data_IF_810199897932
#
_entry.id   IF_810199897932
#
_cell.length_a   1.000
_cell.length_b   1.000
_cell.length_c   1.000
_cell.angle_alpha   90.00
_cell.angle_beta   90.00
_cell.angle_gamma   90.00
#
_symmetry.space_group_name_H-M   'P 1'
#
loop_
_entity.id
_entity.type
_entity.pdbx_description
1 polymer ?
#
# COMPACT_ATOMS: atom_id res chain seq x y z
N UNK A 1 1.42 -0.04 -19.83
CA UNK A 1 3.03 0.16 -19.17
C UNK A 1 3.11 0.58 -17.70
N UNK A 2 3.52 0.63 -17.07
CA UNK A 2 3.84 1.50 -15.72
C UNK A 2 4.51 2.66 -15.72
N UNK A 3 4.26 3.80 -16.81
CA UNK A 3 5.67 4.98 -16.94
C UNK A 3 5.12 5.88 -16.23
N UNK A 4 5.29 5.91 -14.42
CA UNK A 4 4.61 6.92 -14.16
C UNK A 4 5.59 7.68 -12.67
N UNK A 5 6.32 8.88 -13.63
CA UNK A 5 7.67 9.08 -12.97
C UNK A 5 7.81 9.81 -11.71
N UNK A 6 6.13 10.44 -11.54
CA UNK A 6 5.74 10.91 -10.17
C UNK A 6 5.38 10.08 -9.06
N UNK A 7 5.92 8.18 -9.22
CA UNK A 7 5.65 7.80 -8.47
C UNK A 7 6.75 7.38 -7.54
N UNK A 8 7.45 7.36 -6.31
CA UNK A 8 8.50 6.87 -5.74
C UNK A 8 8.25 5.70 -5.05
N UNK A 9 9.05 4.44 -5.25
CA UNK A 9 8.78 2.88 -4.87
C UNK A 9 10.01 3.03 -3.71
N UNK A 10 9.35 2.38 -2.60
CA UNK A 10 9.91 2.38 -1.27
C UNK A 10 9.96 1.19 -0.61
N UNK A 11 10.91 0.41 -0.39
CA UNK A 11 10.65 -0.92 0.88
C UNK A 11 11.20 -0.87 1.88
N UNK A 12 10.50 -0.88 3.11
CA UNK A 12 11.26 -0.81 4.36
C UNK A 12 11.02 -2.12 5.35
N UNK A 13 11.59 -2.33 5.80
CA UNK A 13 12.00 -3.44 7.10
C UNK A 13 11.70 -2.90 8.65
N UNK A 14 10.95 -2.59 9.10
CA UNK A 14 10.66 -1.75 10.42
C UNK A 14 10.41 -3.21 10.70
N UNK A 15 11.24 -2.89 12.11
CA UNK A 15 11.09 -4.04 13.11
C UNK A 15 9.38 -4.00 13.63
N UNK A 16 8.81 -2.87 14.28
CA UNK A 16 7.72 -2.63 14.30
C UNK A 16 6.67 -2.04 13.35
N UNK A 17 5.80 -2.91 12.36
CA UNK A 17 4.85 -1.83 11.65
C UNK A 17 4.75 -1.02 11.97
N UNK A 18 3.91 -0.95 13.13
CA UNK A 18 3.03 -0.28 13.84
C UNK A 18 3.25 0.91 13.97
N UNK A 19 4.39 1.24 14.28
CA UNK A 19 5.06 2.34 14.46
C UNK A 19 5.49 2.81 13.72
N UNK A 20 5.95 2.13 12.46
CA UNK A 20 6.24 2.60 11.53
C UNK A 20 5.01 2.93 10.75
N UNK A 21 4.23 2.09 10.89
CA UNK A 21 3.00 3.03 10.29
C UNK A 21 2.58 4.24 10.55
N UNK A 22 2.89 4.46 11.63
CA UNK A 22 2.11 5.87 12.50
C UNK A 22 2.88 7.17 12.01
N UNK A 23 4.30 6.33 12.09
CA UNK A 23 5.33 7.91 11.81
C UNK A 23 5.53 7.97 9.97
N UNK A 24 4.98 7.06 9.49
CA UNK A 24 4.61 7.40 7.94
C UNK A 24 3.63 8.42 8.01
N UNK A 25 2.35 8.07 8.36
CA UNK A 25 1.70 8.90 8.57
C UNK A 25 1.69 10.18 9.16
N UNK A 26 2.31 10.08 9.92
CA UNK A 26 2.88 11.61 10.75
C UNK A 26 3.32 12.55 10.18
N UNK A 27 4.02 12.15 9.14
CA UNK A 27 5.13 12.75 7.83
C UNK A 27 3.36 13.52 6.84
N UNK A 28 2.87 12.61 6.92
CA UNK A 28 1.93 13.52 6.14
C UNK A 28 0.47 13.28 5.98
N UNK A 29 0.44 14.22 7.10
CA UNK A 29 -1.37 14.29 7.85
C UNK A 29 -2.27 15.38 7.13
N UNK A 30 -1.54 16.06 6.37
CA UNK A 30 -2.08 16.61 5.66
C UNK A 30 -2.75 16.21 4.04
N UNK A 31 -2.53 14.70 3.81
CA UNK A 31 -2.33 14.41 2.36
C UNK A 31 -3.82 13.32 2.66
N UNK A 32 -3.51 12.73 1.41
CA UNK A 32 -5.01 11.83 1.62
C UNK A 32 -4.16 10.21 0.87
N UNK A 33 -4.09 9.15 1.80
CA UNK A 33 -3.71 7.83 1.14
C UNK A 33 -4.44 6.34 1.62
N UNK A 34 -4.14 5.11 1.19
CA UNK A 34 -4.31 4.07 1.10
C UNK A 34 -3.59 3.31 1.36
N UNK A 35 -4.04 2.58 2.84
CA UNK A 35 -2.87 1.47 3.38
C UNK A 35 -4.14 0.29 3.17
N UNK A 36 -3.13 -0.78 2.40
CA UNK A 36 -3.39 -2.04 2.12
C UNK A 36 -3.08 -2.83 3.11
N UNK A 37 -3.60 -4.03 3.35
CA UNK A 37 -3.78 -4.70 4.21
C UNK A 37 -4.37 -6.13 4.02
N UNK A 38 -3.32 -7.47 4.02
CA UNK A 38 -3.98 -8.69 3.38
C UNK A 38 -5.28 -9.29 3.99
N UNK A 39 -5.56 -9.14 4.78
CA UNK A 39 -7.20 -9.86 5.87
C UNK A 39 -7.73 -8.34 6.45
N UNK A 40 -8.94 -8.87 6.31
CA UNK A 40 -9.91 -8.19 7.01
C UNK A 40 -9.37 -7.80 8.17
N UNK A 41 -9.09 -8.61 9.13
CA UNK A 41 -9.27 -8.82 10.33
C UNK A 41 -7.31 -7.47 10.71
N UNK A 42 -6.55 -7.44 9.76
CA UNK A 42 -5.74 -6.26 9.80
C UNK A 42 -6.02 -5.23 9.45
N UNK A 43 -6.92 -4.98 8.79
CA UNK A 43 -8.37 -3.75 8.44
C UNK A 43 -8.41 -3.22 9.92
N UNK A 44 -8.98 -4.31 10.37
CA UNK A 44 -9.86 -3.42 11.41
C UNK A 44 -8.72 -2.96 12.70
N UNK A 45 -7.35 -3.80 12.58
CA UNK A 45 -6.78 -3.69 13.67
C UNK A 45 -5.62 -2.12 13.12
N UNK A 46 -5.37 -1.90 12.31
CA UNK A 46 -4.69 -0.59 11.52
C UNK A 46 -6.04 0.38 11.36
N UNK A 47 -6.99 0.29 11.03
CA UNK A 47 -7.83 1.44 11.35
C UNK A 47 -8.36 1.63 12.45
N UNK A 48 -8.44 0.90 13.65
CA UNK A 48 -8.36 1.30 15.25
C UNK A 48 -7.37 2.18 15.71
N UNK A 49 -6.54 1.55 15.26
CA UNK A 49 -5.18 2.10 15.46
C UNK A 49 -4.32 3.66 15.00
N UNK A 50 -4.71 3.62 13.83
CA UNK A 50 -5.04 4.87 13.18
C UNK A 50 -5.97 5.79 14.01
N UNK A 51 -7.29 5.38 14.04
CA UNK A 51 -8.07 6.25 14.50
C UNK A 51 -7.74 6.65 16.06
N UNK A 52 -7.31 5.58 16.93
CA UNK A 52 -6.72 5.75 18.15
C UNK A 52 -5.31 7.16 18.26
N UNK A 53 -4.47 7.06 17.36
CA UNK A 53 -3.49 7.94 16.96
C UNK A 53 -3.82 9.23 16.81
N UNK A 54 -5.66 9.73 16.43
CA UNK A 54 -6.13 10.72 15.83
C UNK A 54 -6.34 11.04 14.43
N UNK A 55 -5.94 10.08 13.92
CA UNK A 55 -5.98 10.32 12.19
C UNK A 55 -7.93 10.23 11.78
N UNK A 56 -8.10 10.88 10.87
CA UNK A 56 -9.30 10.45 10.37
C UNK A 56 -9.39 9.25 9.31
N UNK A 57 -9.27 8.25 10.05
CA UNK A 57 -9.16 6.96 9.13
C UNK A 57 -10.64 6.09 9.11
N UNK A 58 -10.71 5.66 7.51
CA UNK A 58 -11.78 4.74 7.55
C UNK A 58 -11.41 3.36 7.20
N UNK A 59 -12.31 2.24 7.21
CA UNK A 59 -12.39 1.01 6.58
C UNK A 59 -12.87 0.27 5.28
N UNK A 60 -12.31 -0.30 4.39
CA UNK A 60 -12.93 -1.28 2.91
C UNK A 60 -12.86 -2.85 3.58
N UNK A 61 -13.72 -3.20 3.39
CA UNK A 61 -13.69 -4.77 2.92
C UNK A 61 -14.64 -5.30 2.79
N UNK A 62 -14.57 -6.67 2.60
CA UNK A 62 -16.06 -7.47 2.10
C UNK A 62 -16.80 -8.17 2.67
N UNK A 63 -16.40 -7.69 4.06
CA UNK A 63 -17.17 -8.27 5.27
C UNK A 63 -17.94 -7.09 5.82
N UNK A 64 -17.58 -5.77 5.54
CA UNK A 64 -18.95 -4.52 5.68
C UNK A 64 -20.25 -5.22 4.77
N UNK A 65 -20.77 -4.25 5.08
CA UNK A 65 -22.27 -3.90 4.25
C UNK A 65 -22.09 -3.39 2.95
N UNK A 66 -23.36 -3.76 2.09
CA UNK A 66 -22.94 -2.39 1.36
C UNK A 66 -23.08 -0.79 1.41
N UNK A 67 -23.93 -0.91 2.20
CA UNK A 67 -24.09 0.79 2.59
C UNK A 67 -22.75 1.10 3.25
N UNK A 68 -21.96 0.86 4.48
CA UNK A 68 -21.49 1.54 4.97
C UNK A 68 -19.97 0.87 3.68
N UNK A 69 -19.76 0.33 3.01
CA UNK A 69 -18.65 0.52 2.05
C UNK A 69 -18.79 1.78 1.03
N UNK A 70 -20.18 1.77 0.72
CA UNK A 70 -20.62 3.23 0.14
C UNK A 70 -19.96 4.06 0.89
N UNK A 71 -20.49 4.54 1.59
CA UNK A 71 -20.34 5.40 2.90
C UNK A 71 -18.78 5.68 2.95
N UNK A 72 -18.06 4.64 3.25
CA UNK A 72 -16.83 5.24 3.64
C UNK A 72 -15.54 5.26 2.59
N UNK A 73 -16.44 4.65 1.52
CA UNK A 73 -15.70 5.08 0.01
C UNK A 73 -15.64 6.75 -0.09
N UNK A 74 -17.20 6.87 0.00
CA UNK A 74 -17.68 8.66 -0.09
C UNK A 74 -16.93 9.34 0.38
N UNK A 75 -16.84 9.01 1.88
CA UNK A 75 -15.73 9.77 3.31
C UNK A 75 -14.48 9.89 2.46
N UNK A 76 -13.83 9.15 1.69
CA UNK A 76 -12.71 8.96 1.24
C UNK A 76 -12.12 9.78 0.20
N UNK A 77 -13.10 10.02 -0.38
CA UNK A 77 -13.31 10.51 -1.88
C UNK A 77 -13.51 12.26 -1.99
N UNK A 78 -14.27 12.22 -0.83
CA UNK A 78 -14.97 13.60 -0.01
C UNK A 78 -13.76 14.14 0.73
N UNK A 79 -12.62 13.65 1.23
CA UNK A 79 -11.67 14.00 1.81
C UNK A 79 -12.06 14.00 3.21
N UNK A 80 -13.09 13.41 3.52
CA UNK A 80 -14.07 13.72 4.66
C UNK A 80 -13.17 12.43 5.94
N UNK A 81 -12.57 11.47 5.33
CA UNK A 81 -11.85 10.56 6.11
C UNK A 81 -10.57 10.30 4.77
N UNK A 82 -9.24 11.21 5.05
CA UNK A 82 -8.03 11.30 4.07
C UNK A 82 -7.21 9.73 4.23
N UNK A 83 -7.88 9.06 5.29
CA UNK A 83 -7.12 7.97 5.41
C UNK A 83 -8.28 6.69 5.00
N UNK A 84 -7.76 5.52 4.16
CA UNK A 84 -8.42 4.65 3.91
C UNK A 84 -7.55 3.95 4.11
N UNK A 85 -7.81 2.37 5.13
CA UNK A 85 -7.52 1.23 5.71
C UNK A 85 -8.16 0.03 5.06
N UNK A 86 -7.46 -0.82 3.49
CA UNK A 86 -8.47 -1.38 3.38
C UNK A 86 -7.80 -2.83 2.44
N UNK A 87 -8.35 -3.67 2.37
CA UNK A 87 -7.85 -4.77 1.40
C UNK A 87 -7.78 -4.68 -0.29
N UNK A 88 -7.24 -5.76 -1.03
CA UNK A 88 -7.31 -5.74 -2.35
C UNK A 88 -9.02 -5.68 -2.89
N UNK A 89 -10.41 -6.03 -2.25
CA UNK A 89 -11.48 -5.48 -2.80
C UNK A 89 -11.36 -3.94 -2.82
N UNK A 90 -10.89 -3.18 -2.12
CA UNK A 90 -10.86 -1.67 -2.42
C UNK A 90 -10.17 -1.58 -3.86
N UNK A 91 -10.79 -0.35 -4.34
CA UNK A 91 -10.12 0.14 -5.30
C UNK A 91 -10.51 0.12 -7.27
N UNK A 92 -12.03 -1.05 -7.09
CA UNK A 92 -12.73 -1.09 -8.35
C UNK A 92 -13.50 0.05 -8.38
N UNK A 93 -13.60 0.85 -9.54
CA UNK A 93 -14.03 2.19 -9.75
C UNK A 93 -14.14 3.48 -9.26
N UNK A 94 -12.79 3.55 -8.02
CA UNK A 94 -12.44 4.36 -7.29
C UNK A 94 -11.84 5.38 -8.30
N UNK A 95 -12.05 6.49 -8.32
CA UNK A 95 -11.68 7.82 -9.27
C UNK A 95 -11.16 9.09 -8.31
N UNK A 96 -9.81 9.07 -7.72
CA UNK A 96 -9.72 9.69 -6.50
C UNK A 96 -8.54 10.48 -7.05
N UNK A 97 -8.30 11.74 -7.57
CA UNK A 97 -6.66 11.91 -8.37
C UNK A 97 -5.63 12.08 -7.35
N UNK A 98 -6.35 13.17 -6.27
CA UNK A 98 -5.56 13.23 -5.17
C UNK A 98 -4.37 12.21 -3.82
N UNK A 99 -4.39 11.18 -4.45
CA UNK A 99 -4.15 10.23 -3.32
C UNK A 99 -2.80 10.20 -3.37
N UNK A 100 -2.02 10.86 -2.61
CA UNK A 100 -0.49 10.80 -2.31
C UNK A 100 0.25 9.52 -1.18
N UNK A 101 -0.23 8.72 -1.21
CA UNK A 101 0.60 7.95 -0.96
C UNK A 101 -0.39 6.49 -1.11
N UNK A 102 0.34 5.45 -0.96
CA UNK A 102 -0.14 4.06 -1.40
C UNK A 102 0.83 3.27 -0.14
N UNK A 103 0.70 2.58 0.74
CA UNK A 103 1.44 1.68 1.65
C UNK A 103 0.75 0.61 1.57
N UNK A 104 1.54 -0.28 1.68
CA UNK A 104 1.52 -1.64 1.75
C UNK A 104 1.76 -1.90 3.01
N UNK A 105 0.73 -2.86 4.08
CA UNK A 105 1.12 -3.04 5.39
C UNK A 105 1.92 -4.31 5.64
N UNK A 106 1.13 -5.08 4.65
CA UNK A 106 1.52 -6.45 4.43
C UNK A 106 2.03 -6.54 2.81
N UNK A 107 2.81 -7.72 2.38
CA UNK A 107 3.17 -8.15 1.53
C UNK A 107 1.91 -8.53 0.07
N UNK A 108 1.86 -8.03 -1.20
CA UNK A 108 0.56 -8.14 -1.78
C UNK A 108 0.89 -9.30 -2.40
N UNK A 109 -0.06 -10.08 -2.88
CA UNK A 109 0.00 -11.30 -3.59
C UNK A 109 0.45 -11.93 -4.82
N UNK A 110 0.67 -10.88 -5.52
CA UNK A 110 1.74 -10.74 -6.86
C UNK A 110 2.06 -9.20 -7.27
N UNK A 111 3.46 -9.44 -7.85
CA UNK A 111 3.79 -8.23 -8.33
C UNK A 111 2.79 -6.98 -9.24
N UNK A 112 1.90 -7.87 -10.08
CA UNK A 112 1.23 -7.38 -10.50
C UNK A 112 -0.37 -6.59 -9.94
N UNK A 113 -0.44 -7.23 -8.86
CA UNK A 113 -1.97 -6.71 -7.87
C UNK A 113 -0.63 -5.15 -7.32
N UNK A 114 0.14 -5.18 -7.05
CA UNK A 114 1.23 -4.48 -5.97
C UNK A 114 1.19 -3.49 -6.72
N UNK A 115 1.59 -3.50 -7.96
CA UNK A 115 1.33 -1.93 -9.43
C UNK A 115 0.41 -1.34 -9.52
N UNK A 116 -0.61 -2.85 -9.38
CA UNK A 116 -2.42 -2.20 -9.76
C UNK A 116 -2.99 -1.09 -8.36
N UNK A 117 -2.08 -2.00 -7.25
CA UNK A 117 -2.87 -0.76 -6.37
C UNK A 117 -1.92 0.31 -6.22
N UNK A 118 -0.71 0.51 -6.26
CA UNK A 118 0.27 1.37 -6.04
C UNK A 118 -0.36 2.58 -7.27
N UNK A 119 -0.49 1.73 -8.35
CA UNK A 119 -0.81 2.88 -9.45
C UNK A 119 -1.86 3.83 -8.89
N UNK A 120 -2.61 3.41 -7.68
CA UNK A 120 -4.12 4.43 -6.99
C UNK A 120 -3.38 5.81 -6.92
N UNK A 121 -2.19 6.10 -6.46
CA UNK A 121 -1.36 6.90 -6.07
C UNK A 121 -1.00 8.17 -7.39
N UNK A 122 -0.87 9.55 -7.36
CA UNK A 122 -0.49 10.35 -7.83
C UNK A 122 -1.20 10.42 -9.36
N UNK A 123 -2.13 10.27 -9.62
CA UNK A 123 -3.20 10.36 -10.53
C UNK A 123 -3.07 11.75 -11.27
N UNK A 124 -2.85 12.67 -10.44
CA UNK A 124 -2.76 14.10 -10.95
C UNK A 124 -1.74 14.93 -11.12
N UNK A 125 -0.29 13.82 -11.33
CA UNK A 125 0.31 14.08 -11.64
C UNK A 125 1.69 14.47 -10.65
N UNK A 126 1.24 14.70 -9.49
CA UNK A 126 1.81 15.32 -8.35
C UNK A 126 3.06 13.79 -7.82
N UNK A 127 3.74 14.29 -7.29
CA UNK A 127 4.86 13.36 -6.75
C UNK A 127 3.71 12.32 -5.37
N UNK A 128 3.88 11.35 -5.22
CA UNK A 128 3.72 10.60 -4.72
C UNK A 128 4.51 9.23 -3.99
N UNK A 129 3.63 8.70 -2.66
CA UNK A 129 5.07 7.85 -2.51
C UNK A 129 4.40 5.96 -2.28
N UNK A 130 5.02 5.16 -2.72
CA UNK A 130 4.44 3.64 -2.60
C UNK A 130 5.64 2.86 -1.78
N UNK A 131 5.16 2.70 -0.78
CA UNK A 131 5.91 2.62 0.16
C UNK A 131 4.98 0.59 1.01
N UNK A 132 6.39 0.00 1.08
CA UNK A 132 5.97 -1.71 1.02
C UNK A 132 6.42 -1.70 2.66
N UNK A 133 5.64 -2.22 3.26
CA UNK A 133 6.25 -2.37 4.69
C UNK A 133 6.48 -3.47 5.16
N UNK A 134 8.14 -4.11 4.74
CA UNK A 134 8.10 -5.22 4.82
C UNK A 134 8.36 -6.47 6.62
N UNK A 135 8.35 -7.91 6.63
CA UNK A 135 8.26 -8.50 8.04
C UNK A 135 9.66 -9.38 7.48
N UNK A 136 10.32 -10.25 8.71
CA UNK A 136 11.02 -11.34 8.34
C UNK A 136 9.58 -12.35 8.21
N UNK A 137 9.07 -12.69 8.10
CA UNK A 137 7.15 -13.48 8.07
C UNK A 137 6.94 -12.87 6.88
N UNK A 138 7.39 -12.33 6.24
CA UNK A 138 6.95 -12.34 4.73
C UNK A 138 8.09 -12.84 3.76
N UNK A 139 9.22 -13.30 4.48
CA UNK A 139 10.17 -13.88 3.47
C UNK A 139 9.74 -14.81 2.03
N UNK A 140 8.97 -15.98 2.68
CA UNK A 140 7.97 -16.79 1.75
C UNK A 140 7.68 -15.54 0.64
N UNK A 141 6.82 -14.88 0.77
CA UNK A 141 6.04 -13.99 -0.20
C UNK A 141 6.64 -13.50 -1.17
N UNK A 142 7.78 -12.60 -0.39
CA UNK A 142 8.90 -11.33 -0.98
C UNK A 142 9.63 -12.88 -2.24
N UNK A 143 9.75 -14.09 -1.91
CA UNK A 143 10.37 -14.76 -2.96
C UNK A 143 9.42 -15.38 -4.19
N UNK A 144 8.31 -14.87 -3.67
CA UNK A 144 7.12 -15.66 -4.25
C UNK A 144 7.14 -14.44 -5.18
N UNK A 145 7.10 -13.28 -4.75
CA UNK A 145 7.20 -12.26 -5.89
C UNK A 145 8.50 -11.13 -7.05
N UNK A 146 9.54 -11.99 -6.17
CA UNK A 146 10.72 -12.06 -7.08
C UNK A 146 10.68 -13.16 -7.98
N UNK A 147 10.49 -14.46 -7.87
CA UNK A 147 10.42 -15.36 -8.88
C UNK A 147 9.19 -15.04 -9.83
N UNK A 148 8.27 -14.33 -10.05
CA UNK A 148 7.00 -14.02 -10.93
C UNK A 148 7.53 -12.67 -11.62
N UNK A 149 8.38 -11.70 -10.83
CA UNK A 149 9.28 -10.90 -11.54
C UNK A 149 10.09 -11.54 -12.50
N UNK A 150 10.75 -12.09 -12.66
CA UNK A 150 12.19 -13.26 -12.92
C UNK A 150 11.54 -12.93 -14.50
N UNK A 151 10.35 -14.07 -14.50
CA UNK A 151 9.37 -14.82 -15.77
C UNK A 151 9.09 -13.11 -16.54
N UNK A 152 8.64 -12.56 -16.04
CA UNK A 152 8.06 -11.21 -17.05
C UNK A 152 9.73 -10.09 -16.94
N UNK A 153 10.46 -10.39 -16.62
CA UNK A 153 11.06 -9.59 -16.27
C UNK A 153 11.17 -8.33 -17.74
N UNK A 154 11.34 -8.93 -18.71
CA UNK A 154 11.65 -7.87 -20.44
C UNK A 154 10.61 -7.04 -20.49
N UNK A 155 9.57 -7.16 -19.55
CA UNK A 155 8.66 -6.08 -20.07
C UNK A 155 8.47 -4.86 -18.98
N UNK A 156 9.30 -4.95 -17.78
CA UNK A 156 9.22 -4.09 -16.44
C UNK A 156 9.43 -2.67 -17.49
N UNK A 157 9.03 -2.06 -16.56
CA UNK A 157 9.67 -0.10 -16.50
C UNK A 157 10.78 -0.58 -15.82
N UNK A 158 11.15 0.88 -15.70
CA UNK A 158 12.57 0.89 -14.88
C UNK A 158 12.36 1.39 -12.92
N UNK A 159 11.26 1.78 -12.91
CA UNK A 159 10.26 1.82 -11.61
C UNK A 159 10.19 0.49 -11.51
N UNK A 160 9.29 -0.26 -12.05
CA UNK A 160 9.61 -1.80 -11.77
C UNK A 160 10.33 -2.37 -11.70
N UNK A 161 11.57 -2.13 -12.07
CA UNK A 161 13.19 -2.76 -12.06
C UNK A 161 13.20 -2.58 -10.61
N UNK A 162 13.30 -1.20 -10.35
CA UNK A 162 14.04 -1.15 -8.87
C UNK A 162 13.04 -1.43 -8.04
N UNK A 163 11.61 -1.65 -8.39
CA UNK A 163 10.77 -2.52 -7.29
C UNK A 163 11.43 -3.81 -6.78
N UNK A 164 11.47 -4.51 -7.87
CA UNK A 164 12.26 -5.95 -7.85
C UNK A 164 13.72 -5.83 -6.97
N UNK A 165 14.66 -5.26 -7.52
CA UNK A 165 15.95 -4.87 -7.01
C UNK A 165 15.48 -4.19 -5.53
N UNK A 166 14.99 -3.83 -4.91
CA UNK A 166 14.43 -3.62 -3.58
C UNK A 166 13.81 -4.56 -2.79
N UNK A 167 13.04 -5.30 -3.46
CA UNK A 167 12.49 -7.02 -3.37
C UNK A 167 13.59 -7.40 -2.71
N UNK A 168 14.33 -7.80 -3.65
CA UNK A 168 15.93 -8.62 -3.40
C UNK A 168 16.65 -8.40 -2.39
N UNK A 169 17.01 -6.68 -2.26
CA UNK A 169 17.76 -6.93 -1.23
C UNK A 169 16.73 -6.88 0.57
N UNK A 170 15.72 -6.67 0.28
CA UNK A 170 14.84 -6.99 1.50
C UNK A 170 14.80 -8.26 1.70
N UNK A 171 14.77 -9.39 1.20
CA UNK A 171 15.15 -10.85 0.82
C UNK A 171 16.53 -11.09 1.62
N UNK A 172 17.61 -10.81 1.19
CA UNK A 172 18.90 -11.05 1.74
C UNK A 172 18.85 -10.59 2.79
N UNK A 173 18.70 -9.24 3.39
CA UNK A 173 18.36 -8.85 4.39
C UNK A 173 18.22 -9.61 5.55
N UNK A 174 16.81 -9.89 5.11
CA UNK A 174 16.04 -11.02 6.01
C UNK A 174 16.71 -12.17 6.22
N UNK A 175 17.44 -12.72 5.00
CA UNK A 175 18.45 -13.95 5.30
C UNK A 175 19.74 -13.98 6.07
N UNK A 176 20.26 -12.67 6.45
CA UNK A 176 21.55 -12.63 6.95
C UNK A 176 20.85 -11.86 8.04
N UNK A 177 19.97 -11.06 8.27
CA UNK A 177 19.59 -11.07 9.99
C UNK A 177 18.95 -12.06 10.78
#
# INVERSE_FOLDING_TARGET
GFDRPNLRFEVLRPKDKRTALLQLLSERRDKSGIVYCATRKTVEQVCGLLQEAGFAATRYHAGLDADERKENQEAFICDRSPVMAATNAFGMGIDKSNVSYVIHYNMPKSVEAYYQEAGRAGRDGSPADCILLYSSGDVTTAKFLIFNSSAENEELTDEERQMVQAQDLARLEAMTG
#
